data_IF_241825667050
#
_entry.id   IF_241825667050
#
_cell.length_a   1.000
_cell.length_b   1.000
_cell.length_c   1.000
_cell.angle_alpha   90.00
_cell.angle_beta   90.00
_cell.angle_gamma   90.00
#
_symmetry.space_group_name_H-M   'P 1'
#
loop_
_entity.id
_entity.type
_entity.pdbx_description
1 polymer ?
#
# COMPACT_ATOMS: atom_id res chain seq x y z
N UNK A 1 -15.47 9.09 -1.18
CA UNK A 1 -14.50 8.56 -0.38
C UNK A 1 -14.74 9.50 1.34
N UNK A 2 -15.33 8.40 1.89
CA UNK A 2 -16.26 8.62 3.43
C UNK A 2 -15.10 8.29 4.66
N UNK A 3 -14.49 9.39 5.33
CA UNK A 3 -13.69 9.87 6.20
C UNK A 3 -14.37 8.69 7.95
N UNK A 4 -14.20 7.68 8.49
CA UNK A 4 -14.50 6.46 9.55
C UNK A 4 -14.26 7.59 10.71
N UNK A 5 -12.43 7.96 11.16
CA UNK A 5 -12.57 8.11 12.29
C UNK A 5 -10.79 8.69 12.34
N UNK A 6 -10.50 9.76 12.92
CA UNK A 6 -8.79 9.76 12.86
C UNK A 6 -8.40 8.71 14.15
N UNK A 7 -7.29 8.95 13.87
CA UNK A 7 -6.24 7.93 13.74
C UNK A 7 -4.71 8.47 14.30
N UNK A 8 -4.10 7.48 15.58
CA UNK A 8 -2.68 8.12 15.41
C UNK A 8 -1.69 7.74 14.69
N UNK A 9 -0.70 8.72 14.23
CA UNK A 9 0.35 8.57 13.00
C UNK A 9 0.70 6.54 13.18
N UNK A 10 1.00 6.38 14.40
CA UNK A 10 1.66 5.11 15.52
C UNK A 10 1.04 4.26 14.43
N UNK A 11 0.16 3.91 14.07
CA UNK A 11 -0.88 2.93 13.63
C UNK A 11 -0.28 2.39 12.26
N UNK A 12 -0.17 3.92 11.49
CA UNK A 12 -0.11 3.95 10.31
C UNK A 12 1.40 3.16 9.85
N UNK A 13 2.14 3.86 11.01
CA UNK A 13 3.67 3.58 10.73
C UNK A 13 3.99 1.44 10.64
N UNK A 14 2.74 1.56 12.17
CA UNK A 14 3.11 0.00 12.59
C UNK A 14 2.95 -0.65 11.01
N UNK A 15 1.47 -0.40 10.96
CA UNK A 15 1.03 -0.63 9.20
C UNK A 15 1.81 -0.84 7.86
N UNK A 16 2.72 -0.09 7.97
CA UNK A 16 3.61 -0.31 6.91
C UNK A 16 5.28 -0.98 7.07
N UNK A 17 5.67 -0.76 8.56
CA UNK A 17 6.44 -1.80 9.48
C UNK A 17 6.30 -3.43 8.74
N UNK A 18 4.88 -3.34 9.48
CA UNK A 18 4.36 -5.26 9.41
C UNK A 18 4.20 -5.54 8.20
N UNK A 19 3.55 -4.54 6.93
CA UNK A 19 3.61 -5.13 5.71
C UNK A 19 4.66 -5.30 4.94
N UNK A 20 5.36 -4.24 5.26
CA UNK A 20 6.87 -4.50 4.76
C UNK A 20 8.13 -5.94 5.36
N UNK A 21 7.12 -6.24 6.89
CA UNK A 21 8.05 -7.38 7.38
C UNK A 21 7.91 -8.28 6.70
N UNK A 22 6.44 -8.84 6.63
CA UNK A 22 5.79 -9.91 5.71
C UNK A 22 6.16 -9.72 4.07
N UNK A 23 6.55 -9.12 3.75
CA UNK A 23 7.31 -9.12 2.29
C UNK A 23 8.37 -8.89 1.77
N UNK A 24 10.03 -8.55 3.15
CA UNK A 24 11.06 -9.26 3.34
C UNK A 24 11.31 -10.22 3.13
N UNK A 25 12.26 -10.56 2.66
CA UNK A 25 13.07 -11.89 2.79
C UNK A 25 14.22 -11.88 3.85
N UNK A 26 14.56 -12.61 4.58
CA UNK A 26 15.56 -12.62 5.32
C UNK A 26 16.93 -12.80 4.99
N UNK A 27 16.86 -13.51 3.96
CA UNK A 27 18.70 -13.93 3.60
C UNK A 27 18.78 -13.57 2.32
N UNK A 28 18.55 -12.73 1.30
CA UNK A 28 18.50 -12.62 -0.28
C UNK A 28 19.04 -11.22 -0.06
N UNK A 29 20.40 -10.77 -0.15
CA UNK A 29 20.67 -9.62 -0.91
C UNK A 29 20.76 -8.96 -2.14
N UNK A 30 19.30 -9.17 -2.30
CA UNK A 30 18.83 -8.68 -3.59
C UNK A 30 17.38 -8.16 -3.37
N UNK A 31 17.35 -6.56 -3.57
CA UNK A 31 15.94 -5.72 -3.91
C UNK A 31 14.76 -6.01 -4.87
N UNK A 32 14.90 -7.36 -4.45
CA UNK A 32 13.03 -7.90 -5.13
C UNK A 32 12.49 -8.59 -4.10
N UNK A 33 11.74 -7.54 -3.37
CA UNK A 33 10.69 -7.25 -2.22
C UNK A 33 8.57 -7.87 -3.35
N UNK A 34 8.82 -9.02 -2.85
CA UNK A 34 7.35 -9.53 -3.66
C UNK A 34 7.24 -10.49 -2.42
N UNK A 35 6.13 -10.48 -2.39
CA UNK A 35 5.01 -11.91 -1.80
C UNK A 35 5.23 -13.04 -2.12
N UNK A 36 5.97 -13.93 -1.77
CA UNK A 36 5.97 -15.52 -1.91
C UNK A 36 4.35 -16.33 -1.99
N UNK A 37 5.04 -17.38 -2.89
CA UNK A 37 3.00 -17.88 -2.86
C UNK A 37 3.57 -19.11 -1.77
N UNK A 38 2.89 -18.45 -0.25
CA UNK A 38 2.64 -19.40 0.64
C UNK A 38 1.15 -19.58 1.25
N UNK A 39 1.12 -20.50 1.51
CA UNK A 39 -0.35 -21.04 2.25
C UNK A 39 -0.90 -19.90 3.54
N UNK A 40 -1.98 -20.05 3.65
CA UNK A 40 -2.79 -18.65 4.44
C UNK A 40 -2.47 -18.83 5.32
N UNK A 41 -2.60 -19.90 6.32
CA UNK A 41 -1.85 -20.75 7.56
C UNK A 41 -0.59 -20.03 7.98
N UNK A 42 0.51 -20.02 6.82
CA UNK A 42 1.55 -19.65 6.88
C UNK A 42 1.98 -17.97 7.01
N UNK A 43 1.15 -17.52 6.29
CA UNK A 43 0.91 -16.08 5.88
C UNK A 43 0.47 -15.47 7.54
N UNK A 44 -0.47 -16.18 7.92
CA UNK A 44 -1.21 -15.50 9.15
C UNK A 44 -0.47 -15.86 10.46
N UNK A 45 0.85 -16.75 10.32
CA UNK A 45 1.91 -17.14 11.58
C UNK A 45 2.57 -15.86 11.17
N UNK A 46 3.53 -15.09 9.88
CA UNK A 46 4.20 -14.21 9.93
C UNK A 46 3.53 -13.05 10.41
N UNK A 47 2.39 -13.00 9.99
CA UNK A 47 1.41 -11.60 10.62
C UNK A 47 1.63 -11.71 12.29
N UNK A 48 1.59 -12.53 12.57
CA UNK A 48 0.66 -12.35 13.94
C UNK A 48 2.43 -12.29 14.56
N UNK A 49 3.53 -13.54 14.23
CA UNK A 49 4.83 -13.10 14.27
C UNK A 49 5.76 -11.01 13.95
N UNK A 50 5.06 -10.37 13.40
CA UNK A 50 5.59 -9.50 13.39
C UNK A 50 4.79 -8.39 13.90
N UNK A 51 3.06 -8.25 13.55
CA UNK A 51 2.57 -8.02 14.91
C UNK A 51 3.19 -7.50 16.27
N UNK A 52 3.61 -9.25 17.07
CA UNK A 52 4.54 -9.22 17.93
C UNK A 52 5.52 -8.30 18.25
N UNK A 53 6.72 -8.50 17.31
CA UNK A 53 7.83 -7.57 17.25
C UNK A 53 7.51 -6.81 17.12
N UNK A 54 6.53 -5.78 16.25
CA UNK A 54 6.27 -4.51 15.79
C UNK A 54 6.03 -3.64 17.03
N UNK A 55 4.46 -4.36 17.85
CA UNK A 55 4.06 -3.74 19.09
C UNK A 55 4.54 -3.13 20.16
N UNK A 56 5.82 -3.77 20.41
CA UNK A 56 6.61 -3.57 21.52
C UNK A 56 7.55 -2.31 21.38
N UNK A 57 7.30 -1.72 19.96
CA UNK A 57 8.31 -0.80 19.60
C UNK A 57 7.91 0.50 20.02
N UNK A 58 8.64 1.99 20.44
CA UNK A 58 8.31 3.10 20.73
C UNK A 58 8.30 3.70 18.62
N UNK A 59 7.56 4.92 19.03
CA UNK A 59 7.54 5.82 17.65
C UNK A 59 8.77 5.94 17.09
N UNK A 60 9.69 6.25 18.09
CA UNK A 60 10.98 6.30 17.28
C UNK A 60 11.64 5.60 16.78
N UNK A 61 11.42 4.09 17.36
CA UNK A 61 12.37 3.07 16.99
C UNK A 61 11.60 2.58 15.77
N UNK A 62 10.05 2.66 15.37
CA UNK A 62 9.48 3.04 14.10
C UNK A 62 10.34 3.71 13.45
N UNK A 63 10.47 5.01 13.24
CA UNK A 63 11.18 5.83 12.51
C UNK A 63 12.33 5.14 11.94
N UNK A 64 13.31 4.43 13.32
CA UNK A 64 14.47 4.16 12.75
C UNK A 64 14.74 2.90 11.53
N UNK A 65 13.44 2.03 12.24
CA UNK A 65 13.17 0.95 10.96
C UNK A 65 13.05 1.47 9.17
N UNK A 66 12.50 2.73 9.03
CA UNK A 66 12.05 3.14 7.84
C UNK A 66 12.88 4.34 7.35
N UNK A 67 13.39 4.98 7.98
CA UNK A 67 14.27 6.37 7.34
C UNK A 67 15.18 6.04 6.62
N UNK A 68 16.22 4.87 7.13
CA UNK A 68 17.61 4.55 6.05
C UNK A 68 16.66 4.27 4.26
N UNK A 69 15.70 3.81 4.54
CA UNK A 69 15.33 3.16 3.11
C UNK A 69 14.23 4.40 2.59
N UNK A 70 13.62 5.15 3.57
CA UNK A 70 11.99 5.83 3.39
C UNK A 70 12.09 7.51 3.86
N UNK A 71 13.35 8.31 4.08
CA UNK A 71 13.29 9.21 5.06
C UNK A 71 12.24 10.01 4.56
N UNK A 72 12.05 10.23 3.62
CA UNK A 72 10.53 11.37 3.22
C UNK A 72 9.27 10.74 3.18
N UNK A 73 9.10 9.10 3.55
CA UNK A 73 7.56 8.47 4.05
C UNK A 73 7.77 8.88 5.51
N UNK A 74 8.28 8.81 6.51
CA UNK A 74 8.76 9.12 7.66
C UNK A 74 8.46 10.47 8.20
N UNK A 75 8.45 11.43 6.93
CA UNK A 75 8.67 12.83 7.04
C UNK A 75 6.82 13.26 7.30
N UNK A 76 6.43 12.87 5.71
CA UNK A 76 4.91 12.48 4.96
C UNK A 76 4.40 12.01 6.25
N UNK A 77 4.55 10.92 7.10
CA UNK A 77 3.73 9.88 7.86
C UNK A 77 2.98 11.31 9.30
N UNK A 78 4.65 11.86 9.88
CA UNK A 78 4.56 12.43 10.79
C UNK A 78 3.72 14.00 10.73
N UNK A 79 3.58 14.53 9.48
CA UNK A 79 3.20 15.62 8.62
C UNK A 79 1.94 15.36 8.78
N UNK A 80 1.27 14.43 8.62
CA UNK A 80 0.17 14.39 8.09
C UNK A 80 -0.98 13.37 9.75
N UNK A 81 -2.32 14.66 9.25
CA UNK A 81 -3.77 13.73 10.23
C UNK A 81 -4.23 12.58 9.43
N UNK A 82 -4.24 11.62 10.04
CA UNK A 82 -4.45 10.10 9.71
C UNK A 82 -5.80 9.91 9.86
N UNK A 83 -6.53 9.59 8.87
CA UNK A 83 -8.15 9.04 9.25
C UNK A 83 -8.21 6.88 8.65
N UNK A 84 -8.74 6.51 9.18
CA UNK A 84 -9.51 5.45 8.35
C UNK A 84 -10.69 5.97 7.66
N UNK A 85 -10.62 5.30 6.81
CA UNK A 85 -11.62 5.97 5.45
C UNK A 85 -11.81 4.76 4.31
N UNK A 86 -13.22 4.80 3.51
CA UNK A 86 -13.52 4.14 2.75
C UNK A 86 -13.24 4.84 1.43
N UNK A 87 -13.07 4.14 0.18
CA UNK A 87 -12.85 5.13 -1.36
C UNK A 87 -12.79 3.93 -1.84
N UNK A 88 -13.75 3.96 -3.14
CA UNK A 88 -14.25 3.47 -4.11
C UNK A 88 -12.74 3.49 -5.22
N UNK A 89 -12.38 2.35 -5.91
CA UNK A 89 -11.24 2.55 -6.67
C UNK A 89 -11.10 3.08 -7.66
N UNK A 90 -12.08 3.86 -7.94
CA UNK A 90 -12.18 4.81 -8.91
C UNK A 90 -11.84 6.13 -8.80
N UNK A 91 -11.60 6.31 -6.92
CA UNK A 91 -11.28 7.47 -6.61
C UNK A 91 -9.78 7.38 -6.06
N UNK A 92 -9.67 6.49 -6.05
CA UNK A 92 -7.80 6.14 -5.91
C UNK A 92 -6.92 5.96 -7.32
N UNK A 93 -5.52 6.36 -6.57
CA UNK A 93 -4.86 5.72 -8.21
C UNK A 93 -3.08 5.29 -7.27
N UNK A 94 -2.76 4.47 -7.87
CA UNK A 94 -1.11 3.59 -7.29
C UNK A 94 -0.22 4.71 -8.01
N UNK A 95 0.75 4.50 -7.58
CA UNK A 95 2.09 5.25 -7.65
C UNK A 95 1.88 5.25 -9.31
N UNK A 96 2.81 6.04 -10.02
CA UNK A 96 3.26 6.06 -11.59
C UNK A 96 4.28 4.71 -11.49
N UNK A 97 4.22 4.20 -12.43
CA UNK A 97 4.68 2.58 -12.68
C UNK A 97 4.92 1.76 -11.75
N UNK A 98 3.84 1.85 -10.66
CA UNK A 98 4.23 1.09 -9.47
C UNK A 98 4.77 -0.46 -9.56
N UNK A 99 5.66 -1.32 -9.27
CA UNK A 99 6.15 -2.04 -9.23
C UNK A 99 6.11 -2.44 -10.60
N UNK A 100 7.06 -1.35 -11.40
CA UNK A 100 7.33 -1.49 -13.11
C UNK A 100 6.56 -1.72 -13.79
N UNK A 101 5.37 -1.44 -13.65
CA UNK A 101 4.01 -1.52 -14.24
C UNK A 101 4.19 -0.37 -15.43
N UNK A 102 3.80 -0.61 -16.43
CA UNK A 102 3.62 0.51 -17.57
C UNK A 102 3.27 1.84 -17.17
N UNK A 103 3.56 3.00 -17.43
CA UNK A 103 3.36 4.49 -16.81
C UNK A 103 1.49 4.60 -17.43
N UNK A 104 1.03 4.13 -18.62
CA UNK A 104 -0.41 4.02 -19.52
C UNK A 104 -1.32 3.27 -18.76
N UNK A 105 -0.66 2.53 -17.65
CA UNK A 105 -1.50 1.38 -16.62
C UNK A 105 -1.54 2.38 -15.89
N UNK A 106 -1.22 2.87 -14.97
CA UNK A 106 -1.11 3.49 -14.00
C UNK A 106 -1.07 4.84 -13.36
N UNK A 107 -1.77 5.63 -14.80
CA UNK A 107 -1.67 6.84 -14.59
C UNK A 107 -3.45 7.17 -14.88
N UNK A 108 -4.19 5.98 -14.95
CA UNK A 108 -5.90 6.25 -13.95
C UNK A 108 -6.29 6.17 -12.81
N UNK A 109 -6.98 5.66 -12.66
CA UNK A 109 -7.87 4.97 -11.60
C UNK A 109 -7.05 3.62 -10.98
N UNK A 110 -7.36 3.45 -9.55
CA UNK A 110 -6.82 1.89 -9.54
C UNK A 110 -7.76 1.27 -10.43
N UNK A 111 -9.44 1.35 -10.54
CA UNK A 111 -10.07 0.68 -11.25
C UNK A 111 -9.65 0.13 -12.96
N UNK A 112 -9.13 1.29 -13.13
CA UNK A 112 -8.47 0.74 -14.72
C UNK A 112 -7.30 0.63 -14.80
N UNK A 113 -6.64 0.37 -13.34
CA UNK A 113 -4.80 -0.56 -13.12
C UNK A 113 -5.33 -1.76 -13.11
N UNK A 114 -6.73 -1.89 -12.22
CA UNK A 114 -6.69 -3.76 -11.92
C UNK A 114 -7.20 -4.24 -13.27
N UNK A 115 -7.97 -3.68 -14.10
CA UNK A 115 -8.71 -4.13 -14.92
C UNK A 115 -7.50 -4.63 -16.44
N UNK A 116 -6.60 -3.82 -16.38
CA UNK A 116 -5.88 -3.51 -17.01
C UNK A 116 -4.47 -5.15 -16.72
N UNK A 117 -3.89 -4.60 -15.65
CA UNK A 117 -3.54 -5.43 -14.84
C UNK A 117 -4.08 -7.26 -14.63
N UNK A 118 -5.74 -7.30 -14.57
CA UNK A 118 -6.26 -8.70 -14.53
C UNK A 118 -6.09 -9.32 -15.97
N UNK A 119 -6.47 -8.23 -16.92
CA UNK A 119 -6.23 -8.68 -18.24
C UNK A 119 -4.56 -9.22 -18.70
N UNK A 120 -3.76 -8.50 -18.48
CA UNK A 120 -1.99 -8.63 -18.33
C UNK A 120 -1.79 -9.75 -18.12
N UNK A 121 -2.38 -10.34 -16.46
CA UNK A 121 -2.24 -11.39 -15.91
C UNK A 121 -2.46 -12.75 -16.86
N UNK A 122 -3.76 -12.60 -16.90
CA UNK A 122 -4.64 -13.81 -18.05
C UNK A 122 -3.48 -14.10 -19.08
N UNK A 123 -3.51 -12.64 -20.37
CA UNK A 123 -2.80 -12.78 -21.14
C UNK A 123 -0.98 -12.83 -21.15
N UNK A 124 -0.83 -13.55 -19.94
CA UNK A 124 0.61 -13.91 -19.64
C UNK A 124 1.54 -12.20 -20.37
N UNK A 125 1.33 -11.21 -20.22
CA UNK A 125 1.89 -10.33 -21.42
C UNK A 125 2.95 -9.60 -20.28
N UNK A 126 3.86 -9.99 -21.28
CA UNK A 126 5.65 -8.89 -21.27
C UNK A 126 5.54 -7.87 -20.37
N UNK A 127 4.66 -7.46 -20.22
CA UNK A 127 4.58 -5.82 -20.11
C UNK A 127 4.40 -6.22 -18.01
N UNK A 128 3.79 -7.53 -17.53
CA UNK A 128 3.74 -7.67 -16.16
C UNK A 128 5.35 -8.10 -15.81
N UNK A 129 6.06 -7.24 -15.09
CA UNK A 129 7.40 -7.57 -14.71
C UNK A 129 7.19 -8.50 -13.10
N UNK A 130 7.93 -9.02 -12.75
CA UNK A 130 8.51 -9.75 -11.80
C UNK A 130 7.29 -9.12 -10.33
N UNK A 131 7.34 -8.17 -10.25
CA UNK A 131 6.77 -8.07 -8.88
C UNK A 131 5.03 -7.69 -8.51
N UNK A 132 4.49 -6.92 -10.08
CA UNK A 132 3.05 -7.50 -10.14
C UNK A 132 2.76 -8.89 -10.54
N UNK A 133 3.54 -9.72 -11.52
CA UNK A 133 3.53 -10.92 -11.76
C UNK A 133 3.28 -11.75 -10.51
N UNK A 134 4.29 -11.77 -9.43
CA UNK A 134 4.55 -12.60 -8.21
C UNK A 134 3.29 -12.13 -7.04
N UNK A 135 3.42 -10.79 -6.77
CA UNK A 135 2.39 -10.31 -5.92
C UNK A 135 0.77 -10.49 -5.81
N UNK A 136 0.56 -10.04 -7.08
CA UNK A 136 -0.91 -9.52 -7.34
C UNK A 136 -1.52 -11.21 -7.21
N UNK A 137 -1.20 -12.23 -7.45
CA UNK A 137 -2.25 -13.59 -7.58
C UNK A 137 -1.93 -13.93 -6.22
N UNK A 138 -0.64 -13.98 -5.82
CA UNK A 138 -0.20 -14.26 -4.37
C UNK A 138 -1.24 -13.46 -3.27
N UNK A 139 -1.30 -12.77 -3.10
CA UNK A 139 -2.22 -11.65 -2.78
C UNK A 139 -3.84 -11.82 -2.60
N UNK A 140 -3.98 -12.73 -3.94
CA UNK A 140 -5.62 -13.21 -4.51
C UNK A 140 -5.85 -14.22 -4.04
N UNK A 141 -5.20 -15.08 -3.63
CA UNK A 141 -5.34 -16.41 -2.99
C UNK A 141 -4.68 -16.01 -1.07
N UNK A 142 -4.64 -15.14 -0.40
CA UNK A 142 -4.51 -14.79 0.56
C UNK A 142 -5.91 -14.41 1.24
N UNK A 143 -6.59 -14.75 2.42
CA UNK A 143 -8.15 -14.05 2.23
C UNK A 143 -7.81 -13.02 3.29
N UNK A 144 -6.76 -12.99 3.90
CA UNK A 144 -6.47 -11.81 5.48
C UNK A 144 -6.09 -10.63 4.25
N UNK A 145 -5.78 -10.78 3.26
CA UNK A 145 -5.39 -9.48 2.61
C UNK A 145 -7.03 -9.00 1.94
N UNK A 146 -8.33 -9.72 1.26
CA UNK A 146 -9.25 -9.48 0.44
C UNK A 146 -10.19 -9.07 1.81
N UNK A 147 -10.46 -9.48 2.81
CA UNK A 147 -11.70 -9.54 3.47
C UNK A 147 -11.59 -7.80 4.65
N UNK A 148 -10.19 -7.64 4.36
CA UNK A 148 -9.65 -6.46 5.04
C UNK A 148 -10.37 -6.36 6.37
N UNK A 149 -10.45 -7.69 6.89
CA UNK A 149 -10.42 -7.89 8.67
C UNK A 149 -8.58 -6.74 9.14
N UNK A 150 -8.11 -7.55 8.80
CA UNK A 150 -6.62 -7.05 9.50
C UNK A 150 -6.35 -5.62 8.74
N UNK A 151 -6.26 -4.84 10.15
CA UNK A 151 -5.64 -3.29 9.94
C UNK A 151 -4.18 -2.89 9.43
N UNK A 152 -3.62 -4.09 9.66
CA UNK A 152 -1.92 -3.54 9.26
C UNK A 152 -1.60 -3.98 7.86
N UNK A 153 -2.98 -4.27 7.19
CA UNK A 153 -3.07 -5.02 5.62
C UNK A 153 -3.38 -3.32 4.89
N UNK A 154 -4.07 -2.65 5.84
CA UNK A 154 -4.68 -1.50 4.78
C UNK A 154 -3.72 -0.78 3.80
N UNK A 155 -4.16 -0.55 2.63
CA UNK A 155 -3.54 0.65 2.19
C UNK A 155 -3.09 1.91 2.64
N UNK A 156 -2.29 2.65 2.63
CA UNK A 156 -1.75 3.77 3.09
C UNK A 156 -1.73 4.74 1.89
N UNK A 157 -2.59 5.80 2.01
CA UNK A 157 -3.12 6.93 0.76
C UNK A 157 -2.84 8.23 1.58
N UNK A 158 -2.43 8.75 0.87
CA UNK A 158 -2.14 10.27 0.70
C UNK A 158 -3.36 10.60 -0.02
N UNK A 159 -3.77 12.23 0.51
CA UNK A 159 -4.75 13.43 -0.05
C UNK A 159 -4.13 13.63 -1.42
N UNK A 160 -4.67 13.50 -2.85
CA UNK A 160 -3.37 13.82 -4.09
C UNK A 160 -2.88 15.06 -3.96
N UNK A 161 -2.10 14.55 -4.49
CA UNK A 161 -0.16 15.31 -4.72
C UNK A 161 0.52 15.90 -3.49
N UNK A 162 0.24 15.27 -2.19
CA UNK A 162 0.77 15.44 -0.89
C UNK A 162 1.32 14.02 -0.52
N UNK A 163 2.01 14.19 0.79
CA UNK A 163 3.01 12.81 1.15
C UNK A 163 3.82 13.00 0.32
N UNK A 164 4.54 11.56 -0.31
CA UNK A 164 5.35 10.94 -1.12
C UNK A 164 5.38 11.73 -2.45
N UNK A 165 4.37 12.27 -2.80
CA UNK A 165 3.91 12.91 -3.98
C UNK A 165 3.97 12.05 -5.63
N UNK A 166 3.84 10.48 -5.35
CA UNK A 166 4.27 9.49 -6.10
C UNK A 166 3.42 9.68 -7.67
N UNK A 167 2.16 10.45 -7.55
CA UNK A 167 1.79 10.55 -8.66
C UNK A 167 1.76 12.40 -9.37
N UNK A 168 2.58 13.00 -9.08
CA UNK A 168 2.68 14.67 -9.07
C UNK A 168 2.31 14.83 -10.11
N UNK A 169 3.17 14.02 -11.42
CA UNK A 169 3.48 14.45 -12.44
C UNK A 169 2.20 14.28 -13.59
N UNK A 170 1.08 13.17 -13.33
CA UNK A 170 0.10 13.02 -13.88
C UNK A 170 -1.21 13.93 -13.88
N UNK A 171 -1.74 14.12 -15.36
CA UNK A 171 -2.56 15.33 -15.67
C UNK A 171 -3.68 14.73 -14.82
N UNK A 172 -4.14 13.97 -14.80
CA UNK A 172 -5.57 13.33 -14.35
C UNK A 172 -4.80 13.11 -12.55
N UNK A 173 -5.71 13.70 -11.82
CA UNK A 173 -6.22 13.67 -10.21
C UNK A 173 -6.87 12.82 -10.00
N UNK A 174 -6.50 11.84 -8.90
CA UNK A 174 -7.42 10.89 -7.95
C UNK A 174 -8.13 11.97 -6.64
N UNK A 175 -8.48 11.52 -5.95
CA UNK A 175 -8.89 12.07 -4.22
C UNK A 175 -7.92 11.60 -3.37
N UNK A 176 -7.46 10.26 -3.57
CA UNK A 176 -6.05 9.88 -2.68
C UNK A 176 -5.24 9.29 -3.73
N UNK A 177 -3.72 9.03 -3.22
CA UNK A 177 -2.49 8.20 -4.43
C UNK A 177 -2.20 7.38 -3.06
N UNK A 178 -2.46 6.35 -3.33
CA UNK A 178 -1.64 4.86 -2.48
C UNK A 178 -0.31 4.91 -2.21
N UNK A 179 -0.27 5.51 -1.41
CA UNK A 179 1.91 5.56 -0.96
C UNK A 179 2.17 4.34 -0.94
N UNK A 180 1.11 3.43 0.21
CA UNK A 180 1.74 1.92 0.42
C UNK A 180 0.69 0.36 0.01
N UNK A 181 1.20 -0.18 -0.53
CA UNK A 181 0.25 -1.59 -0.76
C UNK A 181 -0.25 -1.47 -2.44
N UNK A 182 0.50 -0.66 -2.98
CA UNK A 182 -0.24 -0.78 -4.44
C UNK A 182 -0.41 -2.05 -4.63
N UNK A 183 0.79 -3.01 -4.50
CA UNK A 183 -0.06 -4.20 -5.44
C UNK A 183 -1.22 -4.85 -4.67
N UNK A 184 -0.69 -4.73 -3.51
CA UNK A 184 -2.69 -4.95 -2.35
C UNK A 184 -3.60 -4.38 -3.31
N UNK A 185 -3.64 -2.91 -3.17
CA UNK A 185 -4.57 -2.10 -3.62
C UNK A 185 -5.19 -2.54 -4.54
N UNK A 186 -4.26 -2.84 -6.30
CA UNK A 186 -4.69 -3.81 -7.47
C UNK A 186 -5.33 -5.21 -6.74
N UNK A 187 -4.78 -6.06 -6.25
CA UNK A 187 -5.26 -7.27 -6.07
C UNK A 187 -6.98 -6.95 -5.29
N UNK A 188 -7.38 -5.69 -4.45
CA UNK A 188 -8.36 -5.82 -3.60
C UNK A 188 -9.44 -4.90 -4.66
N UNK A 189 -8.81 -4.13 -5.73
CA UNK A 189 -9.82 -3.99 -7.18
C UNK A 189 -10.44 -5.07 -7.89
N UNK A 190 -8.68 -5.80 -8.39
CA UNK A 190 -9.14 -7.17 -8.76
C UNK A 190 -10.58 -7.96 -8.58
N UNK A 191 -10.50 -8.36 -6.72
CA UNK A 191 -11.45 -9.06 -6.01
C UNK A 191 -12.63 -8.50 -6.27
N UNK A 192 -12.70 -7.05 -6.92
CA UNK A 192 -14.28 -6.49 -6.55
C UNK A 192 -14.21 -6.01 -5.59
N UNK A 193 -13.61 -5.80 -4.75
CA UNK A 193 -13.48 -5.16 -3.64
C UNK A 193 -13.83 -3.85 -3.62
N UNK A 194 -15.20 -3.36 -3.47
CA UNK A 194 -15.26 -1.39 -3.43
C UNK A 194 -16.49 -1.63 -2.10
N UNK A 195 -16.32 -0.63 -1.26
CA UNK A 195 -15.24 0.30 -0.71
C UNK A 195 -13.72 -0.37 -0.26
N UNK A 196 -13.09 0.19 -0.57
CA UNK A 196 -11.30 -0.13 -0.02
C UNK A 196 -10.93 0.41 1.55
N UNK A 197 -11.02 0.09 2.20
CA UNK A 197 -10.73 0.14 3.98
C UNK A 197 -9.20 1.07 3.62
N UNK A 198 -9.01 1.83 4.09
CA UNK A 198 -7.35 2.59 3.87
C UNK A 198 -7.34 3.30 4.76
N UNK A 199 -6.07 3.89 5.44
CA UNK A 199 -5.33 5.14 6.17
C UNK A 199 -5.41 5.96 5.25
N UNK A 200 -5.75 7.03 5.70
CA UNK A 200 -5.77 8.34 4.62
C UNK A 200 -5.01 9.41 5.32
N UNK A 201 -4.14 9.90 4.63
CA UNK A 201 -3.31 11.18 5.27
C UNK A 201 -3.69 12.12 4.79
N UNK A 202 -4.08 13.03 5.30
CA UNK A 202 -3.97 14.73 5.13
C UNK A 202 -2.76 15.64 5.83
N UNK A 203 -2.23 16.22 4.96
CA UNK A 203 -1.29 17.22 5.69
C UNK A 203 -1.66 17.97 6.67
N UNK A 204 -1.00 18.54 7.58
CA UNK A 204 -1.41 19.37 8.60
C UNK A 204 -1.32 21.10 7.91
N UNK A 205 -2.21 21.59 8.24
CA UNK A 205 -1.88 23.08 7.77
C UNK A 205 -0.86 23.21 8.46
N UNK A 206 -0.07 23.90 7.40
CA UNK A 206 0.99 24.76 7.85
C UNK A 206 0.54 25.94 8.27
N UNK A 207 0.92 25.78 10.00
CA UNK A 207 0.47 27.12 10.62
C UNK A 207 1.59 28.81 9.55
N UNK A 208 1.45 29.44 8.97
CA UNK A 208 1.58 30.29 8.21
C UNK A 208 2.81 30.69 9.54
N UNK A 209 3.82 30.87 9.37
CA UNK A 209 5.04 31.40 9.72
C UNK A 209 4.88 32.92 9.18
#
# INVERSE_FOLDING_TARGET
MKLLKEINSIEVKRAFVIADHITQRKNLGNNHKFLKDLPEKAFDKKLQSAKKAIFKLKPASLDKLVTPKWPKRIKAYNESRWFLAEASPKELGVWSKAGRLPLEWTRGSLLETAKKVKEGLEKKSKLIKDRPRHSIPNILKIKAHLDQKEKYLFPIVFKTDTGTRGRKRLKRKMKGDIDDGCMRSIALAISGRNPITIYFGIPKKRLAK
#
